data_IF_637582811799
#
_entry.id   IF_637582811799
#
_cell.length_a   1.000
_cell.length_b   1.000
_cell.length_c   1.000
_cell.angle_alpha   90.00
_cell.angle_beta   90.00
_cell.angle_gamma   90.00
#
_symmetry.space_group_name_H-M   'P 1'
#
loop_
_entity.id
_entity.type
_entity.pdbx_description
1 polymer ?
#
# COMPACT_ATOMS: atom_id res chain seq x y z
N UNK A 1 -29.51 -9.18 10.53
CA UNK A 1 -30.82 -9.11 9.79
C UNK A 1 -29.42 -9.22 8.25
N UNK A 2 -29.22 -10.37 7.21
CA UNK A 2 -28.50 -10.51 6.41
C UNK A 2 -28.94 -9.24 5.21
N UNK A 3 -27.75 -8.21 5.05
CA UNK A 3 -28.87 -7.53 3.60
C UNK A 3 -28.91 -8.31 2.66
N UNK A 4 -29.63 -8.76 1.65
CA UNK A 4 -29.91 -9.43 0.37
C UNK A 4 -30.44 -8.12 -0.35
N UNK A 5 -29.42 -8.14 -1.34
CA UNK A 5 -29.63 -7.29 -2.38
C UNK A 5 -30.42 -7.40 -3.34
N UNK A 6 -31.59 -7.53 -3.98
CA UNK A 6 -32.66 -8.09 -5.05
C UNK A 6 -31.26 -7.37 -6.09
N UNK A 7 -31.75 -8.42 -7.12
CA UNK A 7 -31.53 -8.58 -7.85
C UNK A 7 -31.65 -7.51 -9.39
N UNK A 8 -30.87 -6.51 -9.47
CA UNK A 8 -31.30 -5.31 -10.83
C UNK A 8 -31.68 -5.34 -12.06
N UNK A 9 -31.38 -7.12 -12.14
CA UNK A 9 -31.65 -8.09 -14.14
C UNK A 9 -32.82 -7.97 -13.89
N UNK A 10 -33.10 -9.10 -13.00
CA UNK A 10 -34.71 -10.03 -13.32
C UNK A 10 -35.43 -9.30 -12.34
N UNK A 11 -34.87 -9.01 -10.86
CA UNK A 11 -36.16 -8.23 -9.93
C UNK A 11 -36.68 -9.39 -8.76
N UNK A 12 -36.06 -10.45 -9.21
CA UNK A 12 -36.81 -11.76 -8.80
C UNK A 12 -35.82 -12.69 -7.55
N UNK A 13 -34.56 -12.35 -7.80
CA UNK A 13 -33.35 -13.30 -7.35
C UNK A 13 -32.79 -12.00 -6.41
N UNK A 14 -32.02 -12.91 -6.02
CA UNK A 14 -31.06 -11.87 -4.25
C UNK A 14 -29.69 -12.42 -4.98
N UNK A 15 -29.08 -11.22 -4.71
CA UNK A 15 -27.71 -11.19 -4.79
C UNK A 15 -26.61 -11.88 -3.39
N UNK A 16 -25.96 -12.82 -3.48
CA UNK A 16 -25.10 -13.37 -2.43
C UNK A 16 -23.63 -12.59 -2.93
N UNK A 17 -23.31 -12.42 -2.19
CA UNK A 17 -21.78 -12.38 -2.28
C UNK A 17 -20.50 -13.60 -2.03
N UNK A 18 -19.47 -13.42 -3.46
CA UNK A 18 -18.72 -14.56 -3.39
C UNK A 18 -16.91 -14.27 -3.59
N UNK A 19 -16.36 -14.79 -3.46
CA UNK A 19 -14.60 -14.37 -3.19
C UNK A 19 -14.60 -15.46 -4.32
N UNK A 20 -13.61 -15.85 -5.18
CA UNK A 20 -13.02 -16.63 -6.22
C UNK A 20 -11.21 -16.76 -6.13
N UNK A 21 -10.18 -17.24 -6.41
CA UNK A 21 -9.39 -16.55 -6.76
C UNK A 21 -9.12 -16.93 -8.11
N UNK A 22 -8.43 -15.60 -9.21
CA UNK A 22 -8.79 -15.56 -10.19
C UNK A 22 -7.54 -15.22 -10.92
N UNK A 23 -7.20 -15.98 -11.79
CA UNK A 23 -5.30 -15.72 -12.51
C UNK A 23 -5.82 -14.26 -13.13
N UNK A 24 -4.73 -13.42 -12.91
CA UNK A 24 -3.70 -12.19 -13.86
C UNK A 24 -2.57 -13.02 -14.22
N UNK A 25 -2.58 -12.11 -15.58
CA UNK A 25 -1.20 -12.27 -16.37
C UNK A 25 -0.52 -10.77 -15.96
N UNK A 26 0.47 -10.69 -15.94
CA UNK A 26 1.51 -9.54 -15.65
C UNK A 26 2.94 -9.69 -16.16
N UNK A 27 3.39 -8.95 -17.08
CA UNK A 27 4.51 -9.21 -17.28
C UNK A 27 5.15 -11.13 -17.91
N UNK A 28 4.51 -11.82 -18.10
CA UNK A 28 4.00 -13.09 -18.45
C UNK A 28 4.56 -13.43 -17.28
N UNK A 29 4.37 -12.98 -15.71
CA UNK A 29 4.20 -13.98 -14.60
C UNK A 29 2.59 -13.79 -14.40
N UNK A 30 1.76 -14.99 -13.80
CA UNK A 30 0.73 -15.63 -13.56
C UNK A 30 0.49 -15.46 -12.30
N UNK A 31 -0.45 -14.69 -11.65
CA UNK A 31 -0.54 -14.55 -10.20
C UNK A 31 -1.73 -14.71 -10.09
N UNK A 32 -2.77 -15.38 -8.51
CA UNK A 32 -3.24 -15.68 -7.92
C UNK A 32 -4.29 -14.51 -7.42
N UNK A 33 -5.22 -13.74 -7.66
CA UNK A 33 -5.80 -12.79 -6.85
C UNK A 33 -7.41 -12.84 -6.00
N UNK A 34 -7.50 -12.53 -5.56
CA UNK A 34 -9.40 -12.67 -4.65
C UNK A 34 -10.32 -11.85 -5.60
N UNK A 35 -11.17 -12.25 -5.87
CA UNK A 35 -12.05 -11.66 -7.00
C UNK A 35 -13.32 -11.99 -6.11
N UNK A 36 -13.73 -10.80 -5.51
CA UNK A 36 -14.80 -10.75 -4.77
C UNK A 36 -15.90 -9.87 -6.02
N UNK A 37 -17.27 -10.56 -5.97
CA UNK A 37 -18.84 -9.99 -6.45
C UNK A 37 -19.31 -11.26 -6.07
N UNK A 38 -20.86 -10.57 -6.50
CA UNK A 38 -21.71 -11.56 -6.32
C UNK A 38 -22.80 -12.12 -7.25
N UNK A 39 -23.52 -12.96 -6.93
CA UNK A 39 -24.28 -13.89 -7.90
C UNK A 39 -26.10 -14.26 -7.77
N UNK A 40 -26.60 -13.88 -8.22
CA UNK A 40 -28.19 -13.90 -8.43
C UNK A 40 -28.45 -15.55 -8.18
N UNK A 41 -29.11 -15.55 -7.49
CA UNK A 41 -29.47 -17.32 -6.70
C UNK A 41 -30.74 -17.54 -8.16
N UNK A 42 -31.64 -16.51 -8.85
CA UNK A 42 -32.40 -16.97 -9.65
C UNK A 42 -32.08 -17.05 -11.37
N UNK A 43 -31.44 -16.19 -11.67
CA UNK A 43 -30.71 -15.63 -12.93
C UNK A 43 -29.30 -15.67 -13.29
N UNK A 44 -28.37 -16.16 -11.71
CA UNK A 44 -27.28 -16.29 -12.17
C UNK A 44 -26.42 -15.50 -12.81
N UNK A 45 -26.45 -14.30 -12.91
CA UNK A 45 -26.12 -12.79 -12.96
C UNK A 45 -24.92 -12.57 -12.36
N UNK A 46 -23.44 -12.25 -12.60
CA UNK A 46 -22.82 -12.38 -11.94
C UNK A 46 -22.53 -10.77 -11.71
N UNK A 47 -21.87 -10.19 -10.63
CA UNK A 47 -21.60 -8.19 -10.86
C UNK A 47 -20.57 -8.12 -9.52
N UNK A 48 -19.58 -7.37 -9.94
CA UNK A 48 -18.97 -6.65 -8.64
C UNK A 48 -19.65 -5.12 -7.88
N UNK A 49 -20.01 -5.20 -7.24
CA UNK A 49 -20.72 -3.68 -6.74
C UNK A 49 -19.16 -2.96 -6.34
N UNK A 50 -19.48 -1.39 -6.24
CA UNK A 50 -18.58 -0.30 -6.10
C UNK A 50 -17.17 -1.31 -4.77
N UNK A 51 -17.59 -1.40 -3.96
CA UNK A 51 -16.95 -1.79 -2.69
C UNK A 51 -16.15 -3.28 -2.98
N UNK A 52 -16.69 -4.44 -4.05
CA UNK A 52 -15.92 -5.20 -4.32
C UNK A 52 -14.81 -5.10 -6.01
N UNK A 53 -14.96 -4.07 -6.33
CA UNK A 53 -14.20 -3.25 -7.46
C UNK A 53 -13.05 -2.97 -7.10
N UNK A 54 -13.51 -2.17 -5.79
CA UNK A 54 -12.11 -1.69 -4.95
C UNK A 54 -11.28 -2.53 -5.09
N UNK A 55 -11.93 -3.73 -4.09
CA UNK A 55 -10.99 -5.11 -3.51
C UNK A 55 -10.22 -5.10 -4.53
N UNK A 56 -11.24 -5.90 -5.26
CA UNK A 56 -10.34 -6.71 -6.78
C UNK A 56 -9.16 -5.65 -7.47
N UNK A 57 -9.56 -4.18 -7.82
CA UNK A 57 -8.34 -3.92 -8.07
C UNK A 57 -7.26 -3.49 -6.77
N UNK A 58 -7.84 -3.72 -5.65
CA UNK A 58 -6.19 -3.75 -4.94
C UNK A 58 -5.48 -4.80 -4.97
N UNK A 59 -6.39 -5.75 -4.83
CA UNK A 59 -5.69 -7.04 -5.10
C UNK A 59 -4.63 -6.77 -6.41
N UNK A 60 -5.07 -6.85 -7.23
CA UNK A 60 -4.51 -6.67 -8.49
C UNK A 60 -3.43 -5.90 -8.60
N UNK A 61 -3.28 -4.48 -7.91
CA UNK A 61 -2.28 -3.89 -7.73
C UNK A 61 -0.95 -4.58 -6.98
N UNK A 62 -1.38 -4.87 -5.46
CA UNK A 62 -0.84 -6.17 -4.75
C UNK A 62 0.36 -7.18 -5.99
N UNK A 63 -0.72 -7.39 -6.53
CA UNK A 63 0.00 -8.95 -6.88
C UNK A 63 0.96 -8.17 -8.37
N UNK A 64 0.60 -7.10 -8.46
CA UNK A 64 1.33 -6.51 -9.75
C UNK A 64 3.24 -5.89 -9.15
N UNK A 65 2.32 -5.09 -8.29
CA UNK A 65 4.02 -4.97 -6.90
C UNK A 65 4.67 -5.82 -6.59
N UNK A 66 4.24 -6.73 -6.15
CA UNK A 66 4.98 -8.73 -5.94
C UNK A 66 5.64 -8.65 -7.39
N UNK A 67 5.11 -8.48 -8.28
CA UNK A 67 5.64 -9.11 -9.80
C UNK A 67 6.78 -8.32 -9.79
N UNK A 68 6.72 -6.54 -9.79
CA UNK A 68 8.04 -5.53 -9.78
C UNK A 68 8.77 -5.59 -8.52
N UNK A 69 8.84 -6.58 -7.93
CA UNK A 69 9.73 -6.42 -6.24
C UNK A 69 9.07 -5.18 -5.41
N UNK A 70 8.19 -4.61 -5.54
CA UNK A 70 7.88 -2.85 -5.09
C UNK A 70 7.31 -3.55 -3.62
N UNK A 71 7.40 -2.58 -2.53
CA UNK A 71 6.76 -2.60 -1.32
C UNK A 71 4.97 -2.60 -1.63
N UNK A 72 4.70 -4.04 -1.11
CA UNK A 72 3.35 -4.06 -0.40
C UNK A 72 2.17 -2.62 0.02
N UNK A 73 1.24 -2.07 0.28
CA UNK A 73 0.60 -1.36 0.94
C UNK A 73 0.55 -1.85 2.50
N UNK A 74 1.07 -3.09 2.57
CA UNK A 74 1.34 -3.42 4.33
C UNK A 74 2.44 -3.16 4.54
N UNK A 75 3.39 -3.52 3.89
CA UNK A 75 5.36 -3.07 4.01
C UNK A 75 4.90 -1.49 4.08
N UNK A 76 4.17 -0.65 3.17
CA UNK A 76 4.85 0.23 3.32
C UNK A 76 4.38 0.99 4.71
N UNK A 77 2.95 0.79 5.34
CA UNK A 77 2.09 1.12 6.66
C UNK A 77 3.04 0.69 7.65
N UNK A 78 3.92 -0.80 7.85
CA UNK A 78 4.95 -1.39 8.78
C UNK A 78 6.22 -0.35 8.46
N UNK A 79 6.48 -0.06 7.58
CA UNK A 79 7.96 0.80 7.95
C UNK A 79 7.60 2.20 7.85
N UNK A 80 6.49 2.82 7.50
CA UNK A 80 5.94 4.21 8.05
C UNK A 80 5.80 4.23 10.08
N UNK A 81 5.14 3.29 10.52
CA UNK A 81 4.84 2.90 11.44
C UNK A 81 6.31 2.69 12.51
N UNK A 82 7.25 1.85 11.74
CA UNK A 82 8.25 2.10 12.74
C UNK A 82 9.33 2.99 12.53
N UNK A 83 9.26 4.02 11.28
CA UNK A 83 9.79 5.46 11.37
C UNK A 83 8.77 6.38 12.66
N UNK A 84 8.24 6.11 13.24
CA UNK A 84 7.19 6.78 14.08
C UNK A 84 6.57 8.29 13.82
N UNK A 85 5.71 7.91 12.20
CA UNK A 85 5.31 8.91 11.38
C UNK A 85 4.06 8.40 10.68
N UNK A 86 3.07 9.76 10.69
CA UNK A 86 2.22 9.51 10.04
C UNK A 86 1.66 9.95 9.03
N UNK A 87 0.94 9.68 7.89
CA UNK A 87 0.79 9.80 6.76
C UNK A 87 0.84 10.67 6.04
N UNK A 88 0.53 11.75 6.71
CA UNK A 88 0.51 13.47 5.97
C UNK A 88 2.29 13.95 6.16
N UNK A 89 3.16 13.55 7.20
CA UNK A 89 4.46 13.29 7.86
C UNK A 89 5.42 12.45 6.29
N UNK A 90 4.42 11.38 6.19
CA UNK A 90 5.45 10.58 5.66
C UNK A 90 5.33 11.57 4.06
N UNK A 91 4.07 12.04 3.52
CA UNK A 91 3.84 12.53 2.52
C UNK A 91 4.85 13.69 2.18
N UNK A 92 5.11 14.81 3.30
CA UNK A 92 5.91 15.70 3.25
C UNK A 92 6.94 15.11 3.14
N UNK A 93 7.36 14.17 3.79
CA UNK A 93 9.21 13.49 4.17
C UNK A 93 9.85 13.06 2.59
N UNK A 94 8.91 12.11 2.29
CA UNK A 94 9.24 11.26 0.95
C UNK A 94 8.20 12.12 -0.53
N UNK A 95 7.17 12.83 -0.10
CA UNK A 95 6.79 13.67 -1.68
C UNK A 95 5.21 12.61 -2.10
N UNK A 96 5.02 12.60 -3.45
CA UNK A 96 4.27 12.13 -3.88
C UNK A 96 3.02 12.74 -3.56
N UNK A 97 2.75 14.05 -2.99
CA UNK A 97 1.48 14.65 -2.34
C UNK A 97 0.80 13.72 -1.31
N UNK A 98 -0.29 14.77 -1.25
CA UNK A 98 -1.15 14.64 0.63
C UNK A 98 -1.76 13.48 0.66
N UNK A 99 -2.00 12.79 -0.26
CA UNK A 99 -2.76 11.42 -0.26
C UNK A 99 -1.68 10.49 -0.73
N UNK A 100 -0.61 10.33 -1.19
CA UNK A 100 -0.13 9.17 -1.71
C UNK A 100 0.15 7.84 -0.34
N UNK A 101 0.53 8.20 0.45
CA UNK A 101 1.02 6.88 1.66
C UNK A 101 -0.50 6.18 1.87
N UNK A 102 -1.79 7.20 2.15
CA UNK A 102 -3.23 6.91 2.15
C UNK A 102 -3.37 5.54 0.89
N UNK A 103 -2.58 6.31 -0.35
CA UNK A 103 -2.85 5.10 -1.71
C UNK A 103 -2.30 4.25 -1.84
N UNK A 104 -0.87 4.35 -1.32
CA UNK A 104 0.02 3.32 -1.16
C UNK A 104 0.01 2.22 -0.20
N UNK A 105 -0.59 2.59 1.32
CA UNK A 105 -0.93 1.40 2.19
C UNK A 105 -1.98 0.68 2.24
N UNK A 106 -2.77 1.31 0.93
CA UNK A 106 -4.27 0.59 0.86
C UNK A 106 -4.03 -0.39 -0.76
N UNK A 107 -2.63 -0.50 -1.36
CA UNK A 107 -2.52 -0.97 -2.75
C UNK A 107 -3.78 -0.07 -3.76
N UNK A 108 -4.12 1.22 -3.90
CA UNK A 108 -4.74 1.60 -4.60
C UNK A 108 -4.20 2.04 -5.83
N UNK A 109 -2.56 2.68 -5.52
CA UNK A 109 -1.80 2.57 -6.88
C UNK A 109 -0.16 2.13 -5.98
N UNK A 110 0.78 1.73 -7.28
CA UNK A 110 1.79 1.45 -7.01
C UNK A 110 2.33 2.87 -6.83
N UNK A 111 3.42 3.07 -5.88
CA UNK A 111 4.81 3.77 -5.78
C UNK A 111 5.71 3.53 -7.13
N UNK A 112 6.15 4.49 -7.70
CA UNK A 112 7.47 4.72 -8.23
C UNK A 112 8.51 3.57 -7.82
N UNK A 113 9.64 3.03 -8.49
CA UNK A 113 10.96 2.75 -8.04
C UNK A 113 11.95 3.50 -7.19
N UNK A 114 11.81 4.51 -7.68
CA UNK A 114 12.83 5.37 -6.81
C UNK A 114 12.36 5.84 -5.43
N UNK A 115 10.74 5.90 -5.27
CA UNK A 115 9.72 6.20 -4.45
C UNK A 115 10.04 4.85 -2.88
N UNK A 116 10.31 3.88 -3.97
CA UNK A 116 9.92 2.07 -3.30
C UNK A 116 11.51 2.27 -2.45
N UNK A 117 12.82 2.36 -3.41
CA UNK A 117 13.88 2.43 -3.29
C UNK A 117 14.15 3.96 -1.53
N UNK A 118 13.31 4.91 -1.92
CA UNK A 118 14.05 5.70 -0.92
C UNK A 118 13.00 5.31 0.76
N UNK A 119 11.87 4.99 0.57
CA UNK A 119 11.59 4.19 1.89
C UNK A 119 12.14 3.25 1.99
N UNK A 120 12.63 2.20 1.49
CA UNK A 120 13.81 1.28 1.68
C UNK A 120 14.84 1.92 3.00
N UNK A 121 15.30 2.63 1.77
CA UNK A 121 17.29 3.29 2.28
C UNK A 121 16.44 4.49 3.51
N UNK A 122 15.51 4.84 4.08
CA UNK A 122 15.28 5.58 5.25
C UNK A 122 14.85 4.32 6.42
N UNK A 123 14.12 3.53 5.52
CA UNK A 123 13.94 2.61 7.29
C UNK A 123 15.36 1.95 7.59
N UNK A 124 16.35 1.59 6.68
CA UNK A 124 17.58 0.95 7.27
C UNK A 124 18.39 1.68 7.52
N UNK A 125 18.34 3.15 7.44
CA UNK A 125 19.94 3.48 7.92
C UNK A 125 18.87 5.41 8.35
N UNK A 126 18.96 5.63 9.75
CA UNK A 126 18.25 6.47 10.43
C UNK A 126 18.96 7.77 9.89
N UNK A 127 20.38 7.84 9.82
CA UNK A 127 21.03 9.20 9.01
C UNK A 127 20.27 9.29 7.96
N UNK A 128 19.65 9.33 7.14
CA UNK A 128 19.02 9.20 5.42
C UNK A 128 17.24 9.65 6.36
N UNK A 129 16.84 8.74 7.10
CA UNK A 129 16.14 9.38 7.56
C UNK A 129 15.20 10.59 8.28
N UNK A 130 16.48 10.73 9.39
CA UNK A 130 16.62 12.10 9.93
C UNK A 130 16.94 13.46 8.87
N UNK A 131 18.01 13.30 7.90
CA UNK A 131 17.79 14.25 7.01
C UNK A 131 16.90 14.95 6.26
N UNK A 132 16.34 13.53 5.58
CA UNK A 132 14.51 13.64 4.87
C UNK A 132 13.76 14.27 5.75
N UNK A 133 13.75 14.38 7.20
CA UNK A 133 13.19 14.91 8.20
C UNK A 133 13.33 16.28 8.32
N UNK A 134 14.69 16.51 8.37
CA UNK A 134 15.06 18.04 8.03
C UNK A 134 14.83 18.89 7.23
N UNK A 135 14.88 18.02 6.12
CA UNK A 135 14.76 19.08 4.43
C UNK A 135 13.39 19.46 4.07
N UNK A 136 12.43 18.36 5.41
CA UNK A 136 10.23 18.22 5.26
C UNK A 136 9.93 18.93 6.00
N UNK A 137 11.21 19.45 7.60
CA UNK A 137 10.87 20.59 8.31
C UNK A 137 9.53 19.56 8.98
N UNK A 138 10.02 18.32 9.72
CA UNK A 138 9.16 17.90 9.89
C UNK A 138 10.18 17.12 11.35
N UNK A 139 9.29 16.75 13.10
CA UNK A 139 9.59 16.40 13.85
C UNK A 139 9.26 14.92 14.07
N UNK A 140 10.21 13.57 13.59
CA UNK A 140 9.26 12.22 14.00
C UNK A 140 8.79 12.10 15.64
N UNK A 141 7.84 10.99 15.75
CA UNK A 141 7.87 11.03 17.31
C UNK A 141 9.03 10.07 17.46
N UNK A 142 9.65 9.09 16.65
CA UNK A 142 10.95 8.53 17.17
C UNK A 142 11.99 9.24 17.78
N UNK A 143 12.01 10.60 17.37
CA UNK A 143 13.39 11.17 18.16
C UNK A 143 12.85 11.80 19.27
N UNK A 144 11.66 11.75 20.11
CA UNK A 144 11.75 12.19 20.93
C UNK A 144 11.70 10.85 22.17
N UNK A 145 11.64 9.31 21.93
CA UNK A 145 12.00 8.49 22.74
C UNK A 145 13.22 7.67 22.48
N UNK A 146 14.26 8.63 21.90
CA UNK A 146 15.79 8.20 22.04
C UNK A 146 15.70 6.63 21.60
N UNK A 147 15.94 6.71 20.46
CA UNK A 147 17.01 5.54 19.81
C UNK A 147 18.20 5.05 20.21
N UNK A 148 18.47 4.33 21.05
CA UNK A 148 20.31 4.11 21.21
C UNK A 148 21.12 3.63 20.24
N UNK A 149 21.43 4.20 19.54
CA UNK A 149 22.98 4.03 18.58
C UNK A 149 22.28 4.65 16.95
N UNK A 150 23.45 5.62 16.55
CA UNK A 150 24.47 5.31 17.09
C UNK A 150 25.45 6.97 16.17
N UNK A 151 25.68 7.72 17.26
CA UNK A 151 26.85 8.42 16.51
C UNK A 151 27.79 7.95 16.06
N UNK A 152 28.30 7.86 14.64
CA UNK A 152 29.29 7.58 14.51
C UNK A 152 29.89 8.82 13.26
N UNK A 153 30.88 8.78 13.75
CA UNK A 153 31.41 10.45 13.26
C UNK A 153 31.50 10.08 12.06
N UNK A 154 31.34 10.95 11.26
CA UNK A 154 31.70 10.91 9.72
C UNK A 154 32.79 12.14 9.64
N UNK A 155 34.00 12.30 10.76
CA UNK A 155 34.83 13.35 10.66
C UNK A 155 36.11 12.56 10.18
N UNK A 156 36.78 12.95 9.22
CA UNK A 156 37.98 12.47 9.08
C UNK A 156 38.83 11.40 7.81
N UNK A 157 38.84 11.43 6.48
CA UNK A 157 39.29 11.11 5.85
C UNK A 157 38.93 11.49 4.38
N UNK A 158 39.47 12.53 4.49
CA UNK A 158 39.71 13.25 2.72
C UNK A 158 41.07 13.77 3.03
N UNK A 159 42.18 13.18 2.72
CA UNK A 159 43.26 13.79 2.42
C UNK A 159 44.30 12.98 2.43
N UNK A 160 44.44 11.63 1.70
CA UNK A 160 46.03 11.06 1.48
C UNK A 160 45.79 10.67 -0.13
#
# INVERSE_FOLDING_TARGET
MKEQMECPVCGEGHLTRRVQMSPIIYRGVTKQVEDHFSVCDACGLEQADAKALKQNKRAVIKAKKEVDGLLSGAEVLAIRKRLGINQEQASRIFGGGPTAFTKYENDDVAQSEAMDKLIRVADEFPVVFNKLCACADVVPASAINGRPGSASSIADNINA
#
